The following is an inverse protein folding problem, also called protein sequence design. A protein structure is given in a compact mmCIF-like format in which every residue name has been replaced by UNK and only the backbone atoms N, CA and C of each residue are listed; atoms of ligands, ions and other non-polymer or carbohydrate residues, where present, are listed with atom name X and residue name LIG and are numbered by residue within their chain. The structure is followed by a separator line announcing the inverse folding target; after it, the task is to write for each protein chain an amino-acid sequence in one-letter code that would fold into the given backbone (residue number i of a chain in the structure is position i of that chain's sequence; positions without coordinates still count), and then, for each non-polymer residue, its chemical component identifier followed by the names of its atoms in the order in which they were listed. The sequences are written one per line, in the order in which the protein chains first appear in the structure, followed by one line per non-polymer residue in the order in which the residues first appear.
data_IF_810677880149
#
_entry.id   IF_810677880149
#
_cell.length_a   1.000
_cell.length_b   1.000
_cell.length_c   1.000
_cell.angle_alpha   90.00
_cell.angle_beta   90.00
_cell.angle_gamma   90.00
#
_symmetry.space_group_name_H-M   'P 1'
#
loop_
_entity.id
_entity.type
_entity.pdbx_description
1 polymer ?
#
# COMPACT_ATOMS: atom_id res chain seq x y z
N UNK A 1 -8.23 -2.57 -2.20
CA UNK A 1 -7.07 -3.42 -2.81
C UNK A 1 -7.38 -3.27 -4.15
N UNK A 2 -7.87 -4.48 -4.59
CA UNK A 2 -8.52 -4.75 -6.22
C UNK A 2 -8.71 -3.67 -6.72
N UNK A 3 -9.85 -3.03 -6.40
CA UNK A 3 -10.17 -2.29 -7.49
C UNK A 3 -9.45 -0.90 -8.12
N UNK A 4 -8.60 -0.70 -6.81
CA UNK A 4 -7.17 0.46 -7.20
C UNK A 4 -6.46 0.12 -8.05
N UNK A 5 -6.00 -1.18 -7.67
CA UNK A 5 -4.87 -1.93 -8.45
C UNK A 5 -5.17 -1.95 -9.77
N UNK A 6 -6.58 -2.75 -9.95
CA UNK A 6 -7.28 -3.11 -11.55
C UNK A 6 -7.13 -1.59 -12.33
N UNK A 7 -7.75 -0.64 -11.60
CA UNK A 7 -7.43 0.74 -12.03
C UNK A 7 -6.02 1.64 -12.75
N UNK A 8 -5.29 1.31 -12.02
CA UNK A 8 -4.21 1.87 -11.73
C UNK A 8 -2.80 1.50 -12.50
N UNK A 9 -3.26 0.00 -11.93
CA UNK A 9 -1.71 -0.65 -12.58
C UNK A 9 -2.63 -1.58 -13.89
N UNK A 10 -3.53 -2.20 -13.90
CA UNK A 10 -4.12 -3.42 -15.30
C UNK A 10 -4.78 -2.37 -16.26
N UNK A 11 -5.60 -1.38 -15.76
CA UNK A 11 -6.23 -0.21 -16.63
C UNK A 11 -5.24 0.57 -17.02
N UNK A 12 -4.01 1.35 -16.55
CA UNK A 12 -3.29 3.06 -16.45
C UNK A 12 -2.02 2.60 -17.06
N UNK A 13 -1.58 1.09 -17.20
CA UNK A 13 -0.17 0.93 -17.77
C UNK A 13 -0.32 0.18 -19.13
N UNK A 14 0.88 -0.43 -20.00
CA UNK A 14 0.77 -1.30 -20.61
C UNK A 14 1.98 -1.76 -20.24
N UNK A 15 2.23 -3.00 -19.86
CA UNK A 15 3.43 -3.88 -19.39
C UNK A 15 3.52 -4.85 -20.89
N UNK A 16 5.27 -5.19 -21.10
CA UNK A 16 5.50 -5.47 -22.47
C UNK A 16 5.76 -7.15 -21.74
N UNK A 17 6.18 -7.45 -20.77
CA UNK A 17 6.77 -8.92 -20.14
C UNK A 17 6.05 -9.25 -19.07
N UNK A 18 5.87 -10.37 -18.95
CA UNK A 18 5.21 -10.99 -17.74
C UNK A 18 6.41 -10.69 -16.49
N UNK A 19 7.70 -10.55 -16.68
CA UNK A 19 8.54 -10.19 -15.63
C UNK A 19 8.59 -8.65 -15.39
N UNK A 20 8.06 -7.76 -16.06
CA UNK A 20 7.88 -6.34 -15.72
C UNK A 20 6.37 -6.30 -14.81
N UNK A 21 5.61 -7.24 -15.47
CA UNK A 21 4.25 -6.68 -14.63
C UNK A 21 4.33 -7.66 -13.41
N UNK A 22 4.81 -8.69 -12.93
CA UNK A 22 5.05 -9.08 -12.02
C UNK A 22 5.83 -8.28 -11.19
N UNK A 23 7.09 -7.34 -11.37
CA UNK A 23 7.66 -6.47 -11.00
C UNK A 23 6.91 -5.56 -10.22
N UNK A 24 6.28 -5.13 -11.31
CA UNK A 24 5.50 -3.61 -11.35
C UNK A 24 4.15 -4.02 -10.01
N UNK A 25 3.42 -5.01 -9.69
CA UNK A 25 2.73 -5.31 -9.01
C UNK A 25 3.22 -5.54 -7.54
N UNK A 26 4.59 -6.24 -7.61
CA UNK A 26 5.09 -6.39 -6.12
C UNK A 26 5.29 -4.99 -5.44
N UNK A 27 5.69 -4.05 -6.42
CA UNK A 27 6.08 -2.54 -5.95
C UNK A 27 5.10 -1.68 -6.18
N UNK A 28 3.50 -1.60 -6.57
CA UNK A 28 2.66 -1.17 -6.04
C UNK A 28 2.16 -1.66 -5.06
N UNK A 29 2.11 -2.74 -5.17
CA UNK A 29 1.73 -3.57 -3.73
C UNK A 29 2.63 -2.85 -2.37
N UNK A 30 3.81 -3.16 -2.25
CA UNK A 30 4.67 -2.39 -1.41
C UNK A 30 3.84 -1.03 -1.04
N UNK A 31 3.87 0.02 -1.73
CA UNK A 31 3.55 1.39 -1.97
C UNK A 31 2.20 1.09 -1.31
N UNK A 32 1.23 0.69 -2.03
CA UNK A 32 -0.20 0.93 -1.16
C UNK A 32 -0.54 0.22 0.05
N UNK A 33 0.64 -0.83 0.48
CA UNK A 33 -0.05 -1.27 1.69
C UNK A 33 1.04 -0.94 2.99
N UNK A 34 2.32 0.20 2.80
CA UNK A 34 2.83 0.73 3.29
C UNK A 34 2.96 2.42 2.98
N UNK A 35 2.92 2.68 2.03
CA UNK A 35 3.41 4.39 1.88
C UNK A 35 1.97 5.04 1.49
N UNK A 36 1.04 4.42 0.51
CA UNK A 36 -0.12 5.05 0.46
C UNK A 36 -1.01 5.75 1.56
N UNK A 37 -1.07 7.39 1.53
CA UNK A 37 -2.24 7.38 1.87
C UNK A 37 -3.91 7.12 1.80
N UNK A 38 -4.43 6.58 3.04
CA UNK A 38 -5.80 6.16 2.97
C UNK A 38 -6.66 7.33 3.83
N UNK A 39 -7.51 7.13 3.12
CA UNK A 39 -9.23 7.59 3.74
C UNK A 39 -9.32 7.53 5.00
N UNK A 40 -9.40 6.09 5.19
CA UNK A 40 -9.85 5.50 6.03
C UNK A 40 -9.17 5.25 7.23
N UNK A 41 -7.73 5.87 7.19
CA UNK A 41 -6.56 6.03 8.20
C UNK A 41 -6.72 7.94 7.84
N UNK A 42 -7.37 8.50 8.14
CA UNK A 42 -7.39 9.84 8.20
C UNK A 42 -6.55 10.16 6.89
N UNK A 43 -6.10 9.71 6.03
CA UNK A 43 -4.89 10.43 5.08
C UNK A 43 -3.78 10.16 5.48
N UNK A 44 -3.25 9.05 6.64
CA UNK A 44 -2.44 8.72 7.23
C UNK A 44 -2.12 7.23 6.32
N UNK A 45 -0.29 6.89 6.19
CA UNK A 45 -0.04 6.15 5.59
C UNK A 45 -0.39 4.59 6.20
N UNK A 46 -0.48 3.21 5.83
CA UNK A 46 -0.54 2.46 6.84
C UNK A 46 0.74 2.33 7.92
N UNK A 47 2.13 2.36 7.48
CA UNK A 47 3.16 2.52 8.31
C UNK A 47 3.03 3.82 9.52
N UNK A 48 1.97 5.31 9.16
CA UNK A 48 2.23 6.20 10.24
C UNK A 48 1.63 5.95 10.79
N UNK A 49 0.25 5.14 10.61
CA UNK A 49 -1.09 5.09 11.43
C UNK A 49 -0.18 4.03 12.21
N UNK A 50 0.13 3.13 11.84
CA UNK A 50 0.73 1.39 12.62
C UNK A 50 1.97 2.61 13.73
N UNK A 51 2.60 3.61 13.47
CA UNK A 51 3.46 4.03 14.57
C UNK A 51 2.65 4.72 15.46
N UNK A 52 2.36 5.67 15.08
CA UNK A 52 0.99 6.31 16.06
C UNK A 52 0.63 5.24 17.16
N UNK A 53 -0.29 4.45 16.50
CA UNK A 53 -1.18 3.21 17.22
C UNK A 53 -0.15 2.26 18.89
N UNK A 54 1.45 2.00 17.85
CA UNK A 54 2.32 1.60 18.23
C UNK A 54 2.80 2.63 20.00
N UNK A 55 3.26 3.97 19.32
CA UNK A 55 3.29 4.58 20.63
C UNK A 55 1.94 4.70 21.54
N UNK A 56 0.85 5.05 21.16
CA UNK A 56 -0.48 4.92 21.83
C UNK A 56 -0.57 4.16 22.68
N UNK A 57 0.26 2.74 22.22
CA UNK A 57 -0.48 1.60 22.69
C UNK A 57 0.97 0.25 23.09
N UNK A 58 1.85 1.19 23.83
CA UNK A 58 3.21 0.71 24.29
C UNK A 58 3.14 -0.35 25.01
N UNK A 59 1.80 -0.39 25.94
CA UNK A 59 1.71 -1.75 26.79
C UNK A 59 0.92 -2.60 26.17
N UNK A 60 0.75 -2.70 24.81
CA UNK A 60 -0.27 -3.55 24.84
C UNK A 60 0.46 -4.55 23.49
N UNK A 61 2.06 -4.10 23.17
CA UNK A 61 2.80 -4.47 22.23
C UNK A 61 4.04 -5.44 23.29
N UNK A 62 4.28 -5.44 24.31
CA UNK A 62 5.22 -6.18 25.48
C UNK A 62 4.53 -7.41 26.04
#
# INVERSE_FOLDING_TARGET
FTAQFRREQLSGEIMDTMAEATYLAEEWKAIYNHERPHGSLDGMTPNRYWENWTQENQLAIA
#
